data_IF_254624481806
#
_entry.id   IF_254624481806
#
_cell.length_a   1.000
_cell.length_b   1.000
_cell.length_c   1.000
_cell.angle_alpha   90.00
_cell.angle_beta   90.00
_cell.angle_gamma   90.00
#
_symmetry.space_group_name_H-M   'P 1'
#
loop_
_entity.id
_entity.type
_entity.pdbx_description
1 polymer ?
#
# COMPACT_ATOMS: atom_id res chain seq x y z
N UNK A 1 -27.22 8.98 51.29
CA UNK A 1 -26.54 8.67 49.42
C UNK A 1 -26.34 9.91 48.87
N UNK A 2 -25.04 10.26 48.71
CA UNK A 2 -24.46 11.19 47.68
C UNK A 2 -23.91 10.44 46.63
N UNK A 3 -24.84 11.41 45.49
CA UNK A 3 -24.64 10.27 44.20
C UNK A 3 -23.72 11.62 43.57
N UNK A 4 -22.29 10.58 43.53
CA UNK A 4 -21.17 11.52 43.29
C UNK A 4 -21.06 11.10 41.61
N UNK A 5 -22.04 12.26 40.87
CA UNK A 5 -21.84 12.06 39.52
C UNK A 5 -20.43 13.44 39.13
N UNK A 6 -19.70 12.24 38.49
CA UNK A 6 -18.87 12.83 37.10
C UNK A 6 -18.84 11.47 36.28
N UNK A 7 -19.71 11.23 35.99
CA UNK A 7 -19.34 10.77 34.37
C UNK A 7 -18.52 11.49 33.16
N UNK A 8 -16.97 11.44 33.02
CA UNK A 8 -16.15 11.94 32.20
C UNK A 8 -16.41 11.45 30.80
N UNK A 9 -17.22 11.83 29.87
CA UNK A 9 -17.03 11.60 28.19
C UNK A 9 -15.55 11.94 27.63
N UNK A 10 -14.83 10.86 27.46
CA UNK A 10 -13.39 11.26 26.88
C UNK A 10 -13.82 11.32 25.15
N UNK A 11 -13.85 12.12 24.48
CA UNK A 11 -13.84 12.56 23.23
C UNK A 11 -12.27 12.27 22.24
N UNK A 12 -12.15 11.42 21.26
CA UNK A 12 -11.10 11.27 21.32
C UNK A 12 -11.51 12.10 19.76
N UNK A 13 -10.19 13.24 19.10
CA UNK A 13 -10.26 13.70 17.69
C UNK A 13 -9.50 12.90 16.98
N UNK A 14 -9.62 11.87 15.89
CA UNK A 14 -8.81 11.10 14.91
C UNK A 14 -8.55 12.12 13.75
N UNK A 15 -7.99 11.86 13.09
CA UNK A 15 -7.64 12.82 11.37
C UNK A 15 -8.63 11.27 10.88
N UNK A 16 -9.48 12.79 9.99
CA UNK A 16 -10.24 11.65 8.62
C UNK A 16 -9.66 10.89 7.35
N UNK A 17 -8.22 11.65 7.04
CA UNK A 17 -7.31 10.81 6.52
C UNK A 17 -6.53 10.26 7.08
N UNK A 18 -5.97 8.55 6.94
CA UNK A 18 -4.91 7.90 7.45
C UNK A 18 -4.25 7.35 6.44
N UNK A 19 -3.16 7.25 6.30
CA UNK A 19 -2.20 6.62 5.48
C UNK A 19 -1.43 5.25 6.49
N UNK A 20 -1.67 4.16 5.90
CA UNK A 20 -1.35 2.83 6.74
C UNK A 20 0.00 2.46 5.75
N UNK A 21 0.96 1.95 6.50
CA UNK A 21 2.36 1.50 5.62
C UNK A 21 2.34 0.28 5.63
N UNK A 22 1.91 -0.67 5.00
CA UNK A 22 1.75 -2.07 5.13
C UNK A 22 3.23 -2.74 3.81
N UNK A 23 3.79 -1.56 3.37
CA UNK A 23 5.28 -1.79 2.46
C UNK A 23 6.24 -2.59 3.52
N UNK A 24 7.48 -3.33 2.97
CA UNK A 24 8.04 -3.71 4.03
C UNK A 24 9.29 -2.99 4.32
N UNK A 25 9.20 -2.05 3.72
CA UNK A 25 10.57 -0.64 4.03
C UNK A 25 9.34 0.47 4.62
N UNK A 26 10.49 1.27 5.52
CA UNK A 26 10.04 2.70 6.15
C UNK A 26 9.83 3.33 5.07
N UNK A 27 8.51 4.23 4.89
CA UNK A 27 9.08 5.18 3.86
C UNK A 27 8.42 6.74 3.98
N UNK A 28 9.22 7.60 3.09
CA UNK A 28 8.71 8.95 3.40
C UNK A 28 7.17 9.04 2.36
N UNK A 29 6.53 10.06 3.24
CA UNK A 29 5.24 10.45 3.14
C UNK A 29 5.67 11.83 2.82
N UNK A 30 5.47 12.70 1.99
CA UNK A 30 5.49 13.93 1.12
C UNK A 30 4.36 14.61 1.08
N UNK A 31 3.58 15.47 1.71
CA UNK A 31 1.98 16.34 1.61
C UNK A 31 2.61 17.16 1.03
N UNK A 32 2.01 17.74 -0.17
CA UNK A 32 1.98 18.81 -1.20
C UNK A 32 0.55 19.62 -1.40
N UNK A 33 0.59 20.90 -1.17
CA UNK A 33 -0.44 21.48 -1.28
C UNK A 33 -0.53 21.50 -2.82
N UNK A 34 -1.39 21.61 -3.75
CA UNK A 34 -1.79 22.05 -4.87
C UNK A 34 -2.25 23.33 -4.88
N UNK A 35 -1.94 24.92 -5.24
CA UNK A 35 -2.56 25.78 -4.70
C UNK A 35 -3.59 25.73 -5.98
N UNK A 36 -5.13 25.70 -5.68
CA UNK A 36 -6.04 26.17 -6.22
C UNK A 36 -5.65 27.28 -7.14
N UNK A 37 -5.92 27.40 -8.31
CA UNK A 37 -5.54 28.43 -9.76
C UNK A 37 -7.15 29.65 -8.57
N UNK A 38 -7.87 29.30 -7.88
CA UNK A 38 -9.25 30.39 -7.99
C UNK A 38 -9.78 30.19 -6.17
N UNK A 39 -8.93 30.08 -5.52
CA UNK A 39 -9.43 29.88 -4.23
C UNK A 39 -8.66 30.48 -2.88
N UNK A 40 -9.03 31.34 -2.12
CA UNK A 40 -8.39 31.61 -0.84
C UNK A 40 -8.30 30.86 0.55
N UNK A 41 -7.00 29.68 -0.12
CA UNK A 41 -6.67 28.56 0.98
C UNK A 41 -5.41 29.34 1.65
N UNK A 42 -5.05 29.49 2.48
CA UNK A 42 -3.82 29.54 3.14
C UNK A 42 -3.04 28.72 2.36
N UNK A 43 -1.87 29.66 2.16
CA UNK A 43 -0.56 29.15 1.90
C UNK A 43 -0.04 28.26 3.20
N UNK A 44 -0.10 26.26 2.83
CA UNK A 44 0.24 25.62 3.79
C UNK A 44 1.75 25.33 3.25
N UNK A 45 2.67 25.35 3.76
CA UNK A 45 3.88 24.37 3.47
C UNK A 45 4.30 23.06 3.41
N UNK A 46 4.45 22.27 2.48
CA UNK A 46 5.00 21.28 2.16
C UNK A 46 5.47 20.31 3.85
N UNK A 47 5.21 19.03 4.08
CA UNK A 47 5.58 18.63 5.12
C UNK A 47 5.18 17.03 4.50
N UNK A 48 6.91 16.63 5.18
CA UNK A 48 7.68 15.05 5.26
C UNK A 48 7.34 14.79 6.41
N UNK A 49 6.57 13.29 6.29
CA UNK A 49 6.93 12.17 6.84
C UNK A 49 7.76 10.94 7.14
N UNK A 50 8.47 10.64 8.32
CA UNK A 50 8.55 9.23 7.86
C UNK A 50 7.63 8.26 8.88
N UNK A 51 7.55 7.05 7.77
CA UNK A 51 6.19 6.15 8.62
C UNK A 51 6.76 4.90 7.96
N UNK A 52 7.36 4.20 9.42
CA UNK A 52 7.55 2.84 9.77
C UNK A 52 6.82 2.00 9.22
N UNK A 53 7.08 0.71 8.75
CA UNK A 53 6.68 -0.24 8.40
C UNK A 53 5.37 -1.10 9.43
N UNK A 54 4.21 -1.25 8.81
CA UNK A 54 2.90 -1.40 9.97
C UNK A 54 2.62 -0.28 10.99
N UNK A 55 2.93 0.60 10.71
CA UNK A 55 2.23 2.24 11.60
C UNK A 55 1.52 2.90 10.38
N UNK A 56 0.48 4.11 11.34
CA UNK A 56 0.02 4.57 10.76
C UNK A 56 -0.01 6.25 10.22
N UNK A 57 0.05 7.22 9.22
CA UNK A 57 -0.05 8.31 9.92
C UNK A 57 -1.66 8.82 9.80
N UNK A 58 -1.70 9.78 10.79
CA UNK A 58 -2.79 10.35 11.07
C UNK A 58 -2.44 11.51 10.42
N UNK A 59 -3.30 12.36 8.83
CA UNK A 59 -2.33 13.18 8.18
C UNK A 59 -3.13 14.29 8.58
N UNK A 60 -2.78 15.50 8.97
CA UNK A 60 -3.16 16.90 9.75
C UNK A 60 -4.01 17.46 8.76
N UNK A 61 -4.91 18.53 9.60
CA UNK A 61 -6.44 18.33 8.94
C UNK A 61 -6.08 19.05 7.60
N UNK A 62 -4.82 20.43 7.87
CA UNK A 62 -4.47 21.43 7.03
C UNK A 62 -3.76 20.97 5.75
N UNK A 63 -3.22 19.62 5.68
CA UNK A 63 -2.97 18.51 4.12
C UNK A 63 -4.09 17.85 4.42
N UNK A 64 -5.42 17.68 4.78
CA UNK A 64 -6.30 16.76 4.46
C UNK A 64 -6.62 16.36 2.49
N UNK A 65 -6.28 17.81 1.79
CA UNK A 65 -6.55 17.67 0.73
C UNK A 65 -5.27 17.76 -0.08
N UNK A 66 -4.15 17.81 0.53
CA UNK A 66 -2.44 17.61 -0.06
C UNK A 66 -2.37 16.57 -1.55
N UNK A 67 -1.80 16.84 -2.43
CA UNK A 67 -1.20 15.56 -3.08
C UNK A 67 -0.24 14.73 -2.16
N UNK A 68 -0.02 13.33 -2.06
CA UNK A 68 0.27 12.46 -1.29
C UNK A 68 1.55 11.96 -2.06
N UNK A 69 2.79 12.01 -1.98
CA UNK A 69 3.66 11.52 -2.64
C UNK A 69 4.58 11.00 -1.87
N UNK A 70 4.75 9.44 -2.22
CA UNK A 70 5.45 8.47 -1.18
C UNK A 70 6.75 7.67 -1.76
N UNK A 71 7.64 7.67 -1.01
CA UNK A 71 9.16 6.91 -1.57
C UNK A 71 9.44 5.73 -0.34
N UNK A 72 9.90 4.59 -0.73
CA UNK A 72 10.87 4.25 0.63
C UNK A 72 12.29 4.93 0.74
N UNK A 73 12.17 4.59 1.93
CA UNK A 73 13.04 5.54 3.04
C UNK A 73 14.29 4.15 3.68
N UNK A 74 15.52 4.51 3.99
CA UNK A 74 17.09 3.67 4.32
C UNK A 74 16.73 2.89 3.63
N UNK A 75 16.74 2.78 2.00
CA UNK A 75 16.70 1.50 0.69
C UNK A 75 18.18 1.85 0.80
N UNK A 76 19.22 0.86 -0.24
CA UNK A 76 20.51 1.60 -0.75
C UNK A 76 20.32 1.64 -1.36
N UNK A 77 19.01 2.04 -1.97
CA UNK A 77 18.82 2.97 -4.03
C UNK A 77 18.22 3.89 -3.55
N UNK A 78 18.67 5.34 -3.94
CA UNK A 78 17.82 6.56 -3.70
C UNK A 78 16.94 6.65 -5.07
N UNK A 79 15.02 6.93 -4.53
CA UNK A 79 14.23 6.58 -5.10
C UNK A 79 13.50 7.81 -5.21
N UNK A 80 13.35 8.18 -6.43
CA UNK A 80 12.51 9.77 -6.40
C UNK A 80 11.15 9.31 -6.00
N UNK A 81 10.18 10.32 -5.45
CA UNK A 81 8.86 10.15 -4.92
C UNK A 81 8.17 9.42 -6.16
N UNK A 82 7.00 8.40 -5.88
CA UNK A 82 6.07 7.74 -6.61
C UNK A 82 5.68 8.76 -7.87
N UNK A 83 4.90 8.01 -8.89
CA UNK A 83 4.50 8.09 -9.92
C UNK A 83 3.01 7.69 -10.10
N UNK A 84 1.88 7.72 -10.41
CA UNK A 84 1.47 9.30 -10.28
C UNK A 84 1.56 9.47 -8.55
N UNK A 85 1.08 10.42 -8.28
CA UNK A 85 0.99 11.14 -6.73
C UNK A 85 -0.17 10.46 -6.63
N UNK A 86 -0.12 10.14 -5.18
CA UNK A 86 -1.96 9.57 -4.44
C UNK A 86 -2.70 11.06 -4.19
N UNK A 87 -4.00 10.51 -4.64
CA UNK A 87 -4.87 11.51 -4.21
C UNK A 87 -6.49 10.97 -4.12
N UNK A 88 -6.89 10.37 -2.90
CA UNK A 88 -8.00 10.21 -2.52
C UNK A 88 -9.20 11.12 -2.83
N UNK A 89 -9.40 12.74 -3.64
CA UNK A 89 -10.26 13.62 -3.99
C UNK A 89 -10.34 12.89 -5.31
N UNK A 90 -9.89 12.24 -6.15
CA UNK A 90 -10.02 12.01 -7.17
C UNK A 90 -10.80 10.52 -7.67
N UNK A 91 -10.72 10.33 -6.06
CA UNK A 91 -11.98 9.17 -6.03
C UNK A 91 -12.92 8.80 -6.59
N UNK A 92 -13.69 8.24 -7.64
CA UNK A 92 -15.60 8.08 -8.04
C UNK A 92 -16.36 8.48 -6.60
N UNK A 93 -17.13 9.15 -7.05
CA UNK A 93 -18.37 8.61 -5.72
C UNK A 93 -19.34 7.77 -5.51
N UNK A 94 -19.18 6.80 -6.51
CA UNK A 94 -19.65 5.83 -6.72
C UNK A 94 -19.46 4.46 -5.92
N UNK A 95 -17.74 4.62 -5.57
CA UNK A 95 -17.48 3.73 -5.03
C UNK A 95 -16.80 3.58 -4.20
N UNK A 96 -16.78 2.73 -3.38
CA UNK A 96 -16.24 2.84 -1.41
C UNK A 96 -14.69 2.19 -1.39
N UNK A 97 -13.94 1.95 -2.36
CA UNK A 97 -12.62 1.20 -2.77
C UNK A 97 -12.02 1.93 -4.15
N UNK A 98 -11.09 1.94 -4.35
CA UNK A 98 -10.26 2.18 -5.18
C UNK A 98 -8.54 1.24 -5.14
N UNK A 99 -7.78 0.92 -5.82
CA UNK A 99 -6.39 0.17 -6.56
C UNK A 99 -5.85 1.36 -7.39
N UNK A 100 -4.57 1.96 -6.52
CA UNK A 100 -3.85 2.66 -7.55
C UNK A 100 -2.17 2.37 -7.35
N UNK A 101 -1.82 1.41 -8.92
CA UNK A 101 -0.16 1.47 -9.13
C UNK A 101 0.75 2.54 -9.10
N UNK A 102 1.17 2.31 -8.16
CA UNK A 102 2.72 3.69 -7.83
C UNK A 102 4.07 3.02 -8.10
N UNK A 103 4.71 4.24 -8.78
CA UNK A 103 6.26 3.47 -8.60
C UNK A 103 7.21 4.85 -8.54
N UNK A 104 8.13 4.43 -7.61
CA UNK A 104 9.29 5.02 -7.33
C UNK A 104 10.83 4.28 -8.59
N UNK A 105 10.70 5.32 -9.47
CA UNK A 105 12.14 5.08 -9.88
C UNK A 105 13.69 5.54 -9.63
N UNK A 106 14.42 4.81 -9.68
CA UNK A 106 16.03 5.02 -9.78
C UNK A 106 16.50 5.29 -10.77
N UNK A 107 17.85 6.16 -11.12
CA UNK A 107 19.04 6.71 -12.04
C UNK A 107 19.13 4.94 -12.77
N UNK A 108 19.40 4.15 -11.75
CA UNK A 108 19.81 2.53 -12.65
C UNK A 108 18.77 1.52 -12.63
N UNK A 109 17.36 2.41 -13.17
CA UNK A 109 15.91 1.78 -13.53
C UNK A 109 15.73 0.30 -12.56
N UNK A 110 16.33 0.39 -11.28
CA UNK A 110 15.37 -0.11 -10.27
C UNK A 110 13.98 0.38 -9.89
N UNK A 111 12.97 -0.06 -9.79
CA UNK A 111 11.75 0.34 -10.09
C UNK A 111 11.15 0.13 -8.58
N UNK A 112 10.67 0.69 -7.67
CA UNK A 112 9.98 0.24 -6.54
C UNK A 112 8.60 0.60 -6.86
N UNK A 113 7.79 -0.06 -7.03
CA UNK A 113 6.42 -0.27 -7.52
C UNK A 113 5.53 -0.96 -6.23
N UNK A 114 4.85 0.14 -6.28
CA UNK A 114 3.42 -0.36 -4.53
C UNK A 114 1.80 -0.34 -5.00
N UNK A 115 0.70 -1.21 -4.61
CA UNK A 115 -0.30 -0.65 -4.77
C UNK A 115 -1.25 0.45 -3.54
N UNK A 116 -1.62 1.24 -3.96
CA UNK A 116 -2.74 2.12 -3.07
C UNK A 116 -4.10 2.02 -2.91
N UNK A 117 -4.35 1.40 -1.67
CA UNK A 117 -5.70 0.93 -1.43
C UNK A 117 -6.23 2.26 -0.91
N UNK A 118 -6.91 3.21 -1.29
CA UNK A 118 -7.87 3.74 -1.10
C UNK A 118 -9.11 3.40 -0.60
N UNK A 119 -9.80 3.61 0.61
CA UNK A 119 -10.79 2.82 0.81
C UNK A 119 -11.75 4.53 1.56
N UNK A 120 -12.75 4.43 1.07
CA UNK A 120 -13.63 5.70 1.69
C UNK A 120 -14.63 4.90 2.77
N UNK A 121 -14.30 6.18 4.54
CA UNK A 121 -14.92 5.75 5.52
C UNK A 121 -16.35 6.08 5.38
N UNK A 122 -17.33 5.41 5.57
CA UNK A 122 -18.87 5.36 5.83
C UNK A 122 -18.81 6.17 7.40
N UNK A 123 -18.93 7.72 7.16
CA UNK A 123 -19.33 8.42 8.17
C UNK A 123 -20.66 8.12 8.44
N UNK A 124 -21.48 8.49 9.60
CA UNK A 124 -22.72 8.35 9.91
C UNK A 124 -23.78 9.36 9.66
N UNK A 125 -22.82 10.84 9.29
CA UNK A 125 -23.36 12.06 9.17
C UNK A 125 -23.79 12.27 7.61
N UNK A 126 -25.09 12.50 7.50
CA UNK A 126 -25.68 12.98 6.38
C UNK A 126 -25.31 13.67 5.13
N UNK A 127 -25.32 13.41 4.30
CA UNK A 127 -24.15 13.57 2.75
C UNK A 127 -24.84 15.18 2.69
N UNK A 128 -24.17 16.42 3.29
CA UNK A 128 -24.48 17.56 3.02
C UNK A 128 -23.60 17.67 1.87
N UNK A 129 -24.53 18.21 0.62
CA UNK A 129 -24.03 17.89 -0.61
C UNK A 129 -22.66 18.82 -1.04
N UNK A 130 -22.20 19.72 0.02
CA UNK A 130 -21.35 20.30 -0.95
C UNK A 130 -19.99 20.78 -0.06
N UNK A 131 -19.17 19.83 0.49
CA UNK A 131 -17.80 19.17 0.71
C UNK A 131 -17.88 17.69 1.05
N UNK A 132 -16.97 17.23 -0.32
CA UNK A 132 -16.39 15.59 0.14
C UNK A 132 -15.48 15.70 1.27
N UNK A 133 -15.71 15.01 2.22
CA UNK A 133 -15.26 14.82 3.80
C UNK A 133 -13.78 13.92 3.30
N UNK A 134 -12.46 14.43 3.92
CA UNK A 134 -11.72 13.32 3.43
C UNK A 134 -11.09 11.93 4.07
N UNK A 135 -12.70 11.68 4.72
CA UNK A 135 -12.51 10.39 5.49
C UNK A 135 -12.28 9.02 4.87
N UNK A 136 -11.01 9.18 4.68
CA UNK A 136 -10.34 8.01 3.71
C UNK A 136 -9.53 7.15 4.73
N UNK A 137 -8.74 5.90 4.25
CA UNK A 137 -8.02 5.39 4.29
C UNK A 137 -6.88 4.77 3.10
N UNK A 138 -5.91 5.19 3.21
CA UNK A 138 -4.59 4.47 2.09
C UNK A 138 -3.91 3.38 2.74
N UNK A 139 -4.07 2.49 2.26
CA UNK A 139 -3.05 1.47 2.78
C UNK A 139 -1.96 1.01 1.45
N UNK A 140 -1.11 0.70 1.66
CA UNK A 140 0.59 0.79 0.58
C UNK A 140 0.65 -0.47 0.99
N UNK A 141 0.61 -1.15 0.12
CA UNK A 141 0.89 -2.60 -0.49
C UNK A 141 1.42 -2.71 -0.98
N UNK A 142 2.55 -3.30 -1.07
CA UNK A 142 3.79 -4.31 -2.11
C UNK A 142 3.02 -4.68 -3.27
N UNK A 143 3.47 -4.71 -4.56
CA UNK A 143 2.72 -4.98 -6.20
C UNK A 143 2.83 -6.69 -5.21
N UNK A 144 3.26 -7.47 -4.86
CA UNK A 144 3.05 -9.21 -4.71
C UNK A 144 3.17 -9.28 -3.30
N UNK A 145 2.42 -10.07 -2.56
CA UNK A 145 2.52 -10.52 -0.96
C UNK A 145 2.32 -12.28 -1.09
N UNK A 146 3.69 -12.97 -1.16
CA UNK A 146 3.39 -14.56 -1.14
C UNK A 146 3.22 -14.61 0.36
N UNK A 147 2.73 -15.45 0.65
CA UNK A 147 2.37 -16.24 1.53
C UNK A 147 2.36 -17.52 2.01
N UNK A 148 3.52 -18.55 2.79
CA UNK A 148 3.88 -19.47 2.50
C UNK A 148 2.84 -20.39 3.98
N UNK A 149 2.03 -21.18 3.17
CA UNK A 149 0.88 -21.71 4.49
C UNK A 149 1.76 -23.15 4.72
N UNK A 150 2.50 -23.67 4.15
CA UNK A 150 3.17 -24.88 3.94
C UNK A 150 3.78 -25.08 5.45
N UNK A 151 3.65 -26.11 6.15
CA UNK A 151 4.17 -26.61 7.27
C UNK A 151 6.28 -26.33 6.73
N UNK A 152 6.64 -26.29 5.61
CA UNK A 152 8.32 -25.73 5.48
C UNK A 152 8.34 -24.88 4.90
N UNK A 153 9.82 -24.44 4.69
CA UNK A 153 10.03 -23.65 3.95
C UNK A 153 9.98 -23.38 2.61
N UNK A 154 9.95 -22.33 1.69
CA UNK A 154 9.82 -22.39 0.09
C UNK A 154 10.85 -21.36 -0.20
N UNK A 155 11.72 -21.93 -1.49
CA UNK A 155 12.36 -20.77 -2.44
C UNK A 155 11.45 -20.66 -3.33
N UNK A 156 12.06 -19.27 -3.92
CA UNK A 156 10.70 -19.24 -5.01
C UNK A 156 11.27 -18.03 -6.05
N UNK A 157 11.27 -18.15 -7.30
CA UNK A 157 11.58 -17.44 -8.18
C UNK A 157 10.16 -16.57 -8.57
N UNK A 158 10.17 -15.44 -8.63
CA UNK A 158 8.83 -14.70 -9.40
C UNK A 158 9.17 -13.65 -10.07
N UNK A 159 9.12 -13.82 -11.69
CA UNK A 159 9.82 -13.39 -12.31
C UNK A 159 11.62 -13.00 -12.75
N UNK A 160 11.84 -13.81 -12.34
CA UNK A 160 13.56 -13.89 -11.99
C UNK A 160 14.19 -13.01 -11.08
N UNK A 161 13.59 -12.77 -9.47
CA UNK A 161 13.47 -12.32 -8.39
C UNK A 161 13.21 -13.62 -7.69
N UNK A 162 14.47 -14.21 -6.96
CA UNK A 162 14.89 -15.47 -5.99
C UNK A 162 14.66 -14.82 -4.49
N UNK A 163 13.74 -15.48 -3.79
CA UNK A 163 13.43 -15.16 -2.64
C UNK A 163 13.37 -16.91 -1.34
N UNK A 164 13.35 -16.05 -0.77
CA UNK A 164 13.17 -17.66 0.89
C UNK A 164 11.98 -17.07 1.41
N UNK A 165 10.99 -18.17 1.35
CA UNK A 165 9.68 -17.95 2.76
C UNK A 165 9.84 -19.12 3.71
N UNK A 166 9.86 -18.58 4.86
CA UNK A 166 10.22 -19.56 6.19
C UNK A 166 8.40 -20.28 6.06
N UNK A 167 8.36 -21.67 6.80
CA UNK A 167 7.41 -21.99 6.74
C UNK A 167 6.13 -21.05 7.65
N UNK A 168 5.21 -20.79 7.34
CA UNK A 168 3.77 -20.21 8.20
C UNK A 168 4.26 -18.97 7.87
N UNK A 169 5.39 -18.02 7.05
CA UNK A 169 5.56 -16.61 7.26
C UNK A 169 5.63 -16.32 5.79
N UNK A 170 5.77 -14.63 5.60
CA UNK A 170 5.18 -14.30 4.19
C UNK A 170 6.73 -13.52 3.68
N UNK A 171 6.58 -13.08 2.34
CA UNK A 171 7.50 -12.67 1.47
C UNK A 171 6.91 -11.25 0.85
N UNK A 172 7.49 -10.07 0.42
CA UNK A 172 6.93 -8.67 -0.41
C UNK A 172 7.80 -8.49 -1.25
N UNK A 173 7.27 -8.55 -2.18
CA UNK A 173 8.26 -8.30 -3.68
C UNK A 173 7.09 -6.57 -4.19
N UNK A 174 7.99 -5.98 -4.31
CA UNK A 174 8.03 -4.66 -4.90
C UNK A 174 8.80 -4.08 -6.28
N UNK A 175 9.38 -4.63 -6.45
CA UNK A 175 10.40 -4.33 -7.88
C UNK A 175 9.27 -4.50 -8.78
N UNK A 176 8.25 -5.99 -9.10
CA UNK A 176 7.27 -6.49 -10.21
C UNK A 176 6.82 -5.49 -10.91
N UNK A 177 5.98 -5.67 -12.18
CA UNK A 177 5.34 -4.67 -12.82
C UNK A 177 4.60 -5.58 -13.10
N UNK A 178 3.19 -5.18 -12.77
CA UNK A 178 1.58 -6.20 -12.68
C UNK A 178 1.31 -6.25 -13.75
N UNK A 179 1.18 -5.26 -15.01
CA UNK A 179 0.96 -5.40 -15.91
C UNK A 179 1.81 -6.28 -17.59
N UNK A 180 2.47 -6.59 -16.59
CA UNK A 180 3.37 -7.79 -17.38
C UNK A 180 2.63 -9.01 -16.91
N UNK A 181 3.08 -10.45 -17.34
CA UNK A 181 2.65 -11.83 -16.97
C UNK A 181 4.01 -12.35 -15.99
N UNK A 182 3.71 -12.42 -14.78
CA UNK A 182 4.03 -13.15 -13.66
C UNK A 182 4.62 -14.41 -13.75
N UNK A 183 5.47 -14.94 -13.52
CA UNK A 183 5.83 -16.24 -13.56
C UNK A 183 6.45 -16.57 -12.29
N UNK A 184 5.57 -17.43 -11.52
CA UNK A 184 6.24 -17.98 -9.75
C UNK A 184 6.56 -19.21 -9.98
N UNK A 185 7.50 -19.78 -9.94
CA UNK A 185 8.39 -21.21 -9.99
C UNK A 185 8.60 -21.39 -8.34
N UNK A 186 8.26 -22.65 -7.14
CA UNK A 186 8.23 -23.03 -6.08
C UNK A 186 9.36 -24.25 -6.34
N UNK A 187 10.57 -24.34 -5.09
CA UNK A 187 11.08 -25.11 -4.95
C UNK A 187 11.22 -25.64 -3.59
N UNK A 188 11.27 -26.94 -2.77
CA UNK A 188 11.36 -27.09 -1.56
C UNK A 188 12.10 -27.95 -1.69
N UNK A 189 12.92 -28.33 -0.35
CA UNK A 189 14.17 -29.27 -0.12
C UNK A 189 14.40 -30.16 -1.29
N UNK A 190 13.52 -31.13 -1.12
CA UNK A 190 14.19 -32.36 -2.10
C UNK A 190 13.57 -32.29 -3.25
N UNK A 191 12.60 -31.13 -3.53
CA UNK A 191 12.18 -31.65 -4.73
C UNK A 191 11.94 -29.71 -5.65
N UNK A 192 13.52 -29.93 -6.53
CA UNK A 192 14.29 -29.10 -7.23
C UNK A 192 13.86 -28.20 -8.61
N UNK A 193 12.95 -29.16 -9.28
CA UNK A 193 12.30 -28.93 -10.36
C UNK A 193 10.86 -28.67 -10.01
N UNK A 194 10.65 -27.60 -10.45
CA UNK A 194 8.48 -27.19 -10.53
C UNK A 194 8.19 -26.51 -11.80
N UNK A 195 6.95 -26.41 -11.96
CA UNK A 195 6.21 -25.85 -13.20
C UNK A 195 5.69 -24.75 -12.89
N UNK A 196 6.12 -23.69 -13.93
CA UNK A 196 5.47 -22.77 -13.34
C UNK A 196 4.46 -22.62 -13.47
N UNK A 197 3.72 -21.55 -11.63
CA UNK A 197 2.63 -21.01 -12.46
C UNK A 197 2.41 -19.72 -13.21
N UNK A 198 1.50 -19.63 -14.08
CA UNK A 198 1.59 -17.97 -15.04
C UNK A 198 0.46 -17.45 -14.08
N UNK A 199 1.00 -16.25 -14.10
CA UNK A 199 -0.24 -15.02 -12.91
C UNK A 199 -0.10 -14.36 -14.29
N UNK A 200 -1.68 -14.17 -14.73
CA UNK A 200 -1.78 -13.16 -15.84
C UNK A 200 -1.95 -11.56 -15.75
N UNK A 201 -1.67 -11.42 -16.33
CA UNK A 201 -1.59 -9.70 -16.01
C UNK A 201 -2.83 -9.19 -16.20
N UNK A 202 -2.86 -8.12 -14.79
CA UNK A 202 -4.10 -7.28 -14.28
C UNK A 202 -4.86 -8.16 -13.99
N UNK A 203 -4.80 -9.39 -13.51
CA UNK A 203 -5.31 -10.40 -12.73
C UNK A 203 -6.36 -9.60 -11.54
N UNK A 204 -7.61 -9.61 -11.40
CA UNK A 204 -8.35 -8.64 -10.87
C UNK A 204 -9.45 -9.93 -10.02
N UNK A 205 -8.96 -10.76 -10.07
CA UNK A 205 -9.94 -12.34 -9.70
C UNK A 205 -9.36 -13.26 -8.95
N UNK A 206 -9.88 -14.09 -8.00
CA UNK A 206 -9.41 -15.05 -7.48
C UNK A 206 -8.90 -16.05 -8.71
N UNK A 207 -7.88 -16.74 -8.30
CA UNK A 207 -7.04 -17.98 -9.21
C UNK A 207 -6.69 -18.71 -8.49
N UNK A 208 -6.69 -20.22 -9.33
CA UNK A 208 -6.08 -21.18 -8.26
C UNK A 208 -5.08 -21.56 -9.06
N UNK A 209 -3.75 -22.06 -9.00
CA UNK A 209 -2.67 -22.99 -10.15
C UNK A 209 -2.67 -23.84 -9.27
N UNK A 210 -1.72 -25.80 -9.86
CA UNK A 210 -1.27 -26.57 -9.77
C UNK A 210 -0.06 -26.45 -10.02
N UNK A 211 0.85 -26.49 -8.85
CA UNK A 211 2.16 -27.15 -8.91
C UNK A 211 2.27 -28.38 -9.03
N UNK A 212 3.17 -28.73 -9.80
CA UNK A 212 4.14 -29.52 -10.22
C UNK A 212 4.96 -29.69 -9.36
N UNK A 213 5.86 -30.72 -8.47
CA UNK A 213 6.72 -30.75 -7.65
C UNK A 213 7.69 -32.10 -8.24
N UNK A 214 8.79 -31.89 -8.97
CA UNK A 214 9.63 -32.71 -9.31
C UNK A 214 11.03 -32.93 -8.69
N UNK A 215 11.91 -34.34 -8.11
CA UNK A 215 12.76 -34.65 -7.63
C UNK A 215 13.53 -34.80 -8.83
N UNK A 216 14.81 -34.35 -8.26
CA UNK A 216 16.08 -34.21 -9.39
C UNK A 216 15.94 -36.07 -9.96
N UNK A 217 15.89 -36.13 -11.30
CA UNK A 217 16.23 -37.35 -12.14
C UNK A 217 17.55 -38.23 -11.68
#
# INVERSE_FOLDING_TARGET
>A
IALEGSARKLITVRSALLIINNLPQTVEVKLENRLPHDAVTLWVPNKSFIVDTKKTLAVPLVHAHSQINVRPSGSPHQYTFCMPTLNWSEMPNYVDKVFELATCHTHKRYNYRFCAEIIRENLLIGSSTRYDQPAHRIYLWPTVKLENLLPIDIVYNLAGENGHVKAGAQASVTSLDPEKVIELEIKIENFQTCNAIVIPSSCNTDFSGRIKLEDRP
#
